data_IF_710264673205
#
_entry.id   IF_710264673205
#
_cell.length_a   1.000
_cell.length_b   1.000
_cell.length_c   1.000
_cell.angle_alpha   90.00
_cell.angle_beta   90.00
_cell.angle_gamma   90.00
#
_symmetry.space_group_name_H-M   'P 1'
#
loop_
_entity.id
_entity.type
_entity.pdbx_description
1 polymer ?
#
# COMPACT_ATOMS: atom_id res chain seq x y z
N UNK A 1 -18.38 8.34 -0.84
CA UNK A 1 -17.15 8.85 -0.80
C UNK A 1 -16.48 8.43 -1.44
N UNK A 2 -15.63 7.74 -2.62
CA UNK A 2 -14.90 6.66 -2.65
C UNK A 2 -13.31 6.57 -2.03
N UNK A 3 -12.87 5.70 -1.68
CA UNK A 3 -11.98 5.57 -1.14
C UNK A 3 -11.02 4.58 -1.53
N UNK A 4 -9.66 4.51 -1.13
CA UNK A 4 -8.63 4.13 -1.86
C UNK A 4 -7.40 3.38 -0.53
N UNK A 5 -7.06 2.25 -0.92
CA UNK A 5 -6.11 1.38 -0.01
C UNK A 5 -4.75 0.95 -1.15
N UNK A 6 -3.51 1.17 -1.25
CA UNK A 6 -2.79 1.20 -1.80
C UNK A 6 -2.05 0.79 -0.96
N UNK A 7 -1.57 -0.81 -1.24
CA UNK A 7 -1.13 -1.85 -0.03
C UNK A 7 0.29 -2.31 -0.99
N UNK A 8 1.47 -2.53 0.19
CA UNK A 8 3.01 -3.47 -0.55
C UNK A 8 2.54 -4.36 0.68
N UNK A 9 2.68 -5.61 -0.24
CA UNK A 9 2.47 -6.85 0.77
C UNK A 9 3.70 -7.18 0.31
N UNK A 10 4.44 -7.74 1.81
CA UNK A 10 5.50 -9.27 1.44
C UNK A 10 6.22 -9.42 2.43
N UNK A 11 6.72 -10.79 2.55
CA UNK A 11 7.92 -10.97 3.95
C UNK A 11 8.12 -9.86 4.77
N UNK A 12 9.35 -10.09 6.04
CA UNK A 12 10.16 -9.08 6.50
C UNK A 12 10.80 -8.91 5.53
N UNK A 13 11.58 -7.42 5.49
CA UNK A 13 12.84 -7.17 4.71
C UNK A 13 12.70 -7.42 3.31
N UNK A 14 11.14 -7.19 2.54
CA UNK A 14 11.13 -7.52 1.30
C UNK A 14 11.01 -5.96 0.87
N UNK A 15 11.59 -5.02 1.13
CA UNK A 15 11.04 -3.91 0.21
C UNK A 15 10.25 -3.05 0.53
N UNK A 16 9.46 -3.08 1.40
CA UNK A 16 8.18 -2.49 1.58
C UNK A 16 8.46 -0.99 1.97
N UNK A 17 9.52 -0.67 2.78
CA UNK A 17 10.16 1.10 3.17
C UNK A 17 10.30 1.36 1.80
N UNK A 18 11.36 0.42 1.44
CA UNK A 18 12.25 0.94 0.33
C UNK A 18 11.14 1.89 -0.76
N UNK A 19 9.97 0.57 -1.22
CA UNK A 19 9.08 1.38 -1.95
C UNK A 19 8.35 2.87 -1.48
N UNK A 20 8.30 2.90 -0.11
CA UNK A 20 7.90 4.36 0.28
C UNK A 20 9.03 5.13 -0.22
N UNK A 21 9.85 4.96 0.61
CA UNK A 21 11.16 6.07 0.19
C UNK A 21 11.16 6.49 -1.17
N UNK A 22 11.23 5.47 -2.41
CA UNK A 22 11.34 5.57 -3.56
C UNK A 22 9.55 6.62 -3.94
N UNK A 23 8.83 6.56 -3.27
CA UNK A 23 7.35 7.25 -3.81
C UNK A 23 7.77 8.70 -3.32
N UNK A 24 7.65 8.53 -2.08
CA UNK A 24 7.94 9.99 -1.35
C UNK A 24 9.22 10.73 -1.74
N UNK A 25 10.14 10.24 -2.18
CA UNK A 25 11.53 10.65 -2.84
C UNK A 25 12.59 11.35 -1.64
N UNK A 26 12.09 10.32 -0.65
CA UNK A 26 12.66 10.91 0.85
C UNK A 26 12.47 9.89 1.75
N UNK A 27 13.24 9.69 3.47
CA UNK A 27 12.25 8.81 3.98
C UNK A 27 11.54 9.65 4.79
N UNK A 28 10.41 8.27 5.09
CA UNK A 28 9.06 8.67 5.29
C UNK A 28 8.85 7.56 6.65
N UNK A 29 8.14 7.65 7.90
CA UNK A 29 7.49 7.26 8.74
C UNK A 29 6.09 6.88 9.30
N UNK A 30 5.32 6.21 9.27
CA UNK A 30 4.08 6.05 9.85
C UNK A 30 4.03 7.39 10.35
N UNK A 31 2.87 8.38 10.21
CA UNK A 31 2.20 9.47 10.67
C UNK A 31 1.25 9.61 11.18
N UNK A 32 0.74 10.08 12.64
CA UNK A 32 -0.69 10.54 12.90
C UNK A 32 -1.98 11.62 11.98
N UNK A 33 -1.55 11.96 10.75
CA UNK A 33 -1.80 13.12 10.25
C UNK A 33 -1.90 12.83 8.66
N UNK A 34 -2.68 13.52 8.07
CA UNK A 34 -2.46 13.32 6.80
C UNK A 34 -1.21 14.06 6.07
N UNK A 35 -0.70 13.55 5.21
CA UNK A 35 0.76 14.02 4.07
C UNK A 35 0.22 14.19 2.92
N UNK A 36 0.89 14.98 1.78
CA UNK A 36 1.11 14.90 0.61
C UNK A 36 1.95 14.17 -0.09
N UNK A 37 1.62 13.55 -0.99
CA UNK A 37 2.44 12.66 -1.64
C UNK A 37 1.98 13.35 -3.41
N UNK A 38 3.15 13.69 -3.97
CA UNK A 38 3.69 14.67 -5.00
C UNK A 38 3.50 13.36 -5.93
N UNK A 39 2.69 13.07 -7.14
CA UNK A 39 2.59 12.48 -8.23
C UNK A 39 3.64 13.13 -9.49
N UNK A 40 3.82 14.36 -9.46
CA UNK A 40 4.36 15.05 -10.27
C UNK A 40 5.38 16.56 -10.00
N UNK A 41 5.42 16.83 -10.44
CA UNK A 41 6.45 18.32 -10.04
C UNK A 41 5.45 19.54 -9.21
N UNK A 42 4.20 19.39 -10.18
CA UNK A 42 3.33 20.47 -9.13
C UNK A 42 2.13 19.47 -8.47
N UNK A 43 1.34 18.32 -9.11
CA UNK A 43 0.33 18.04 -8.84
C UNK A 43 0.70 16.86 -7.87
N UNK A 44 -0.63 16.68 -6.54
CA UNK A 44 -0.34 15.85 -5.17
C UNK A 44 -1.91 15.50 -4.88
N UNK A 45 -1.73 14.77 -4.48
CA UNK A 45 -2.82 14.06 -3.12
C UNK A 45 -2.61 14.31 -1.82
N UNK A 46 -3.22 14.01 -1.37
CA UNK A 46 -3.25 13.93 0.23
C UNK A 46 -3.75 12.67 0.85
N UNK A 47 -2.85 12.15 1.50
CA UNK A 47 -2.83 10.49 2.07
C UNK A 47 -2.53 10.36 3.35
N UNK A 48 -2.88 9.02 3.76
CA UNK A 48 -2.61 8.38 5.27
C UNK A 48 -0.98 7.30 5.03
N UNK A 49 -0.36 7.31 5.42
CA UNK A 49 0.49 6.15 5.60
C UNK A 49 0.90 5.38 6.58
N UNK A 50 1.00 4.26 6.79
CA UNK A 50 1.08 3.03 7.16
C UNK A 50 2.42 2.65 7.19
N UNK A 51 3.73 2.95 7.31
CA UNK A 51 4.52 2.43 7.29
C UNK A 51 5.45 1.03 7.16
N UNK A 52 5.21 0.96 8.82
CA UNK A 52 5.32 -0.44 9.74
C UNK A 52 4.01 -1.03 9.51
N UNK A 53 4.02 -2.37 9.03
CA UNK A 53 2.61 -3.40 9.04
C UNK A 53 1.98 -3.37 10.32
N UNK A 54 0.78 -3.71 10.22
CA UNK A 54 0.12 -3.88 11.29
C UNK A 54 0.30 -4.91 12.07
N UNK A 55 0.65 -5.98 11.23
CA UNK A 55 1.18 -7.44 11.57
C UNK A 55 2.21 -7.09 12.17
N UNK A 56 3.44 -6.83 12.18
CA UNK A 56 4.30 -6.40 12.74
C UNK A 56 4.45 -5.60 13.97
N UNK A 57 3.56 -4.30 14.01
CA UNK A 57 3.36 -3.84 14.94
C UNK A 57 2.31 -4.38 16.26
N UNK A 58 2.05 -5.73 16.01
CA UNK A 58 0.90 -6.52 16.66
C UNK A 58 -0.37 -5.31 16.89
N UNK A 59 -1.12 -5.02 16.03
CA UNK A 59 -1.96 -3.84 16.09
C UNK A 59 -2.99 -3.84 15.24
N UNK A 60 -3.94 -3.89 15.47
CA UNK A 60 -5.03 -3.61 14.07
C UNK A 60 -5.19 -2.70 13.58
N UNK A 61 -5.32 -2.62 12.21
CA UNK A 61 -4.90 -1.37 11.40
C UNK A 61 -5.79 -0.26 11.76
N UNK A 62 -7.10 -0.42 12.52
CA UNK A 62 -8.07 0.20 12.75
C UNK A 62 -7.50 1.38 13.37
N UNK A 63 -6.42 0.71 14.91
CA UNK A 63 -6.16 1.63 15.60
C UNK A 63 -4.93 2.82 15.02
N UNK A 64 -4.31 2.01 13.84
CA UNK A 64 -3.28 2.93 13.39
C UNK A 64 -3.81 4.23 12.58
N UNK A 65 -5.25 4.04 11.96
CA UNK A 65 -5.12 5.41 11.05
C UNK A 65 -6.24 6.49 12.14
N UNK A 66 -5.72 7.38 12.11
CA UNK A 66 -5.59 8.37 13.48
C UNK A 66 -7.02 9.26 12.74
N UNK A 67 -6.37 9.35 11.62
CA UNK A 67 -7.52 10.32 11.37
C UNK A 67 -9.24 9.82 10.43
N UNK A 68 -10.05 10.42 10.45
CA UNK A 68 -11.14 10.11 10.11
C UNK A 68 -11.62 10.27 8.59
N UNK A 69 -11.90 9.19 8.12
CA UNK A 69 -12.11 8.56 6.69
C UNK A 69 -11.22 9.18 5.81
N UNK A 70 -9.59 8.90 5.95
CA UNK A 70 -8.71 9.12 4.80
C UNK A 70 -9.55 8.55 3.13
N UNK A 71 -9.00 9.32 2.88
CA UNK A 71 -9.29 8.78 0.99
C UNK A 71 -8.34 8.02 0.32
N UNK A 72 -7.42 7.91 0.78
CA UNK A 72 -6.40 7.56 -0.08
C UNK A 72 -5.29 6.72 1.04
N UNK A 73 -4.86 5.56 1.65
CA UNK A 73 -4.33 5.29 2.81
C UNK A 73 -3.39 4.26 1.52
N UNK A 74 -2.39 4.40 2.08
CA UNK A 74 -0.79 3.71 1.85
C UNK A 74 -0.60 2.95 3.14
N UNK A 75 -0.90 1.50 2.57
CA UNK A 75 -0.39 0.68 3.81
C UNK A 75 0.57 -0.47 3.40
N UNK A 76 1.68 -0.52 4.46
CA UNK A 76 2.69 -2.02 4.22
C UNK A 76 1.80 -2.89 5.01
N UNK A 77 1.71 -3.91 4.18
CA UNK A 77 1.60 -5.16 4.99
C UNK A 77 1.93 -6.66 4.88
N UNK A 78 2.38 -7.41 6.20
CA UNK A 78 3.47 -8.07 5.89
C UNK A 78 2.69 -9.49 5.93
N UNK A 79 3.38 -10.65 4.63
CA UNK A 79 2.74 -12.27 4.08
C UNK A 79 2.83 -12.71 5.48
N UNK A 80 1.64 -12.91 6.23
CA UNK A 80 1.85 -14.00 7.41
C UNK A 80 0.31 -14.35 7.78
N UNK A 81 -0.12 -14.97 8.73
CA UNK A 81 -1.53 -15.58 8.99
C UNK A 81 -2.10 -14.40 9.20
N UNK A 82 -1.97 -13.19 9.62
CA UNK A 82 -2.92 -12.31 10.48
C UNK A 82 -2.89 -11.45 9.24
N UNK A 83 -2.59 -11.40 8.05
CA UNK A 83 -2.55 -10.54 6.94
C UNK A 83 -4.05 -10.15 7.05
N UNK A 84 -5.18 -11.35 6.83
CA UNK A 84 -5.85 -11.22 6.43
C UNK A 84 -7.46 -10.09 6.85
N UNK A 85 -6.76 -10.18 8.10
CA UNK A 85 -7.79 -9.09 9.10
C UNK A 85 -7.35 -7.50 8.55
N UNK A 86 -6.32 -7.13 8.21
CA UNK A 86 -5.99 -5.65 8.11
C UNK A 86 -6.86 -5.60 6.17
N UNK A 87 -6.62 -6.46 5.60
CA UNK A 87 -7.59 -6.50 4.59
C UNK A 87 -8.94 -6.21 4.73
N UNK A 88 -9.43 -7.57 5.36
CA UNK A 88 -10.64 -7.46 5.92
C UNK A 88 -11.24 -6.07 6.71
N UNK A 89 -10.40 -5.36 7.23
CA UNK A 89 -10.95 -3.98 7.76
C UNK A 89 -11.25 -2.94 6.45
N UNK A 90 -10.24 -2.90 5.49
CA UNK A 90 -10.25 -2.29 4.04
C UNK A 90 -11.78 -2.62 3.28
N UNK A 91 -11.65 -3.91 3.03
CA UNK A 91 -12.91 -4.45 2.46
C UNK A 91 -14.19 -4.19 2.99
N UNK A 92 -14.50 -4.44 4.33
CA UNK A 92 -15.43 -4.11 5.05
C UNK A 92 -15.67 -2.48 5.32
N UNK A 93 -15.14 -1.40 4.77
CA UNK A 93 -15.01 -0.16 5.16
C UNK A 93 -15.07 0.79 3.71
N UNK A 94 -15.45 0.04 2.49
CA UNK A 94 -15.90 0.25 1.25
C UNK A 94 -14.45 0.76 0.59
N UNK A 95 -13.06 0.47 0.62
CA UNK A 95 -11.96 0.87 0.21
C UNK A 95 -11.84 0.20 -1.53
N UNK A 96 -11.46 1.12 -2.65
CA UNK A 96 -11.11 -0.30 -3.46
C UNK A 96 -9.35 -0.52 -3.27
N UNK A 97 -8.83 -1.42 -3.50
CA UNK A 97 -7.78 -1.85 -2.94
C UNK A 97 -7.02 -2.61 -4.12
N UNK A 98 -5.58 -1.77 -4.44
CA UNK A 98 -4.49 -2.22 -5.03
C UNK A 98 -3.94 -2.78 -4.14
N UNK A 99 -2.70 -3.59 -4.85
CA UNK A 99 -1.80 -4.67 -4.26
C UNK A 99 -0.87 -4.28 -5.12
N UNK A 100 0.54 -4.42 -4.10
CA UNK A 100 1.83 -4.42 -5.08
C UNK A 100 2.46 -5.86 -4.45
N UNK A 101 2.28 -6.83 -4.33
CA UNK A 101 3.08 -7.94 -3.69
C UNK A 101 4.46 -7.91 -4.17
N UNK A 102 5.57 -7.86 -3.32
CA UNK A 102 6.97 -8.05 -3.22
C UNK A 102 6.96 -9.51 -3.48
N UNK A 103 6.95 -10.17 -3.82
CA UNK A 103 7.39 -11.28 -4.00
C UNK A 103 8.56 -12.11 -5.84
N UNK A 104 9.40 -12.37 -5.52
CA UNK A 104 10.18 -12.62 -4.33
C UNK A 104 10.78 -11.07 -3.90
N UNK A 105 11.20 -11.25 -2.35
CA UNK A 105 11.57 -9.12 -1.56
C UNK A 105 12.62 -8.99 -1.81
N UNK A 106 13.17 -8.39 -1.21
CA UNK A 106 14.23 -7.78 -1.08
C UNK A 106 15.57 -8.38 -0.44
N UNK A 107 15.21 -8.99 0.67
CA UNK A 107 16.17 -10.05 1.48
C UNK A 107 15.38 -11.18 1.77
N UNK A 108 14.77 -12.29 0.78
CA UNK A 108 14.13 -12.44 1.32
C UNK A 108 15.07 -14.03 1.05
N UNK A 109 15.57 -15.08 2.36
CA UNK A 109 16.62 -16.37 2.07
C UNK A 109 15.34 -17.53 1.52
N UNK A 110 14.20 -17.30 2.21
CA UNK A 110 13.17 -18.23 1.40
C UNK A 110 12.44 -17.92 0.98
N UNK A 111 12.38 -17.97 -0.70
CA UNK A 111 11.87 -17.78 -1.58
C UNK A 111 10.56 -18.64 -1.84
N UNK A 112 9.27 -17.59 -1.64
CA UNK A 112 7.53 -18.38 -1.38
C UNK A 112 7.04 -17.71 -2.58
N UNK A 113 6.82 -18.42 -3.49
CA UNK A 113 6.30 -17.63 -4.49
C UNK A 113 4.55 -18.57 -4.76
N UNK A 114 4.45 -18.98 -3.97
CA UNK A 114 2.72 -19.35 -3.63
C UNK A 114 1.96 -18.74 -2.61
N UNK A 115 0.71 -18.38 -3.13
CA UNK A 115 0.10 -17.94 -1.91
C UNK A 115 -0.87 -18.99 -1.22
N UNK A 116 -0.04 -19.59 -0.05
CA UNK A 116 0.08 -20.90 0.33
C UNK A 116 -1.38 -19.92 1.78
N UNK A 117 -1.71 -18.91 1.56
CA UNK A 117 -2.79 -18.23 2.60
C UNK A 117 -4.08 -17.79 1.89
N UNK A 118 -4.13 -18.35 0.77
CA UNK A 118 -5.72 -18.33 0.48
C UNK A 118 -5.19 -16.39 -0.18
N UNK A 119 -4.97 -15.78 0.26
CA UNK A 119 -4.98 -14.18 0.31
C UNK A 119 -5.17 -14.11 -1.32
N UNK A 120 -5.16 -14.02 -2.69
CA UNK A 120 -4.87 -13.94 -3.99
C UNK A 120 -6.69 -14.19 -4.00
N UNK A 121 -6.99 -15.60 -4.21
CA UNK A 121 -8.56 -15.46 -4.79
C UNK A 121 -9.87 -14.64 -3.53
N UNK A 122 -9.09 -14.34 -2.57
CA UNK A 122 -9.75 -13.35 -1.48
C UNK A 122 -9.76 -11.74 -2.41
N UNK A 123 -8.92 -11.61 -2.29
CA UNK A 123 -8.09 -10.22 -2.38
C UNK A 123 -9.11 -9.99 -3.97
N UNK A 124 -9.00 -10.70 -5.28
CA UNK A 124 -9.47 -10.54 -6.68
C UNK A 124 -11.47 -10.85 -6.33
N UNK A 125 -11.39 -11.75 -5.63
CA UNK A 125 -12.98 -12.01 -5.57
C UNK A 125 -13.94 -11.01 -5.05
N UNK A 126 -13.49 -9.79 -4.00
CA UNK A 126 -13.38 -8.67 -3.47
C UNK A 126 -13.10 -7.41 -4.74
N UNK A 127 -12.98 -7.62 -5.81
CA UNK A 127 -12.53 -6.90 -6.75
C UNK A 127 -11.35 -5.92 -6.64
N UNK A 128 -10.27 -6.60 -6.06
CA UNK A 128 -8.99 -5.64 -5.73
C UNK A 128 -8.02 -6.35 -6.94
N UNK A 129 -7.25 -5.43 -7.23
CA UNK A 129 -6.40 -5.42 -8.30
C UNK A 129 -4.72 -5.63 -7.50
N UNK A 130 -4.61 -6.88 -8.33
CA UNK A 130 -3.09 -7.50 -7.48
C UNK A 130 -1.78 -8.19 -8.57
N UNK A 131 -1.06 -7.12 -8.20
CA UNK A 131 0.12 -7.15 -9.01
C UNK A 131 1.71 -7.43 -8.31
N UNK A 132 2.35 -8.45 -9.19
CA UNK A 132 3.18 -9.18 -8.47
C UNK A 132 4.70 -8.71 -9.03
N UNK A 133 5.36 -8.04 -7.86
CA UNK A 133 6.77 -7.89 -8.33
C UNK A 133 8.07 -8.12 -7.47
N UNK A 134 8.68 -7.96 -8.51
CA UNK A 134 10.33 -8.37 -7.25
C UNK A 134 11.01 -7.31 -6.68
N UNK A 135 10.83 -7.52 -5.50
CA UNK A 135 11.79 -6.45 -4.58
C UNK A 135 13.15 -6.31 -4.26
N UNK A 136 13.74 -6.88 -5.28
CA UNK A 136 15.20 -7.06 -5.38
C UNK A 136 15.47 -6.09 -6.37
N UNK A 137 14.42 -5.56 -7.48
CA UNK A 137 15.05 -4.84 -8.51
C UNK A 137 14.85 -3.33 -8.34
N UNK A 138 15.59 -2.78 -8.88
CA UNK A 138 15.25 -1.13 -8.50
C UNK A 138 14.01 -0.91 -8.56
N UNK A 139 13.52 0.10 -7.53
CA UNK A 139 11.82 0.65 -7.22
C UNK A 139 11.61 1.22 -7.90
N UNK A 140 11.80 2.07 -8.76
CA UNK A 140 11.52 3.27 -9.38
C UNK A 140 10.67 2.84 -10.50
N UNK A 141 10.63 1.64 -11.17
CA UNK A 141 9.43 1.03 -12.36
C UNK A 141 8.48 0.78 -11.22
N UNK A 142 8.66 0.09 -10.55
CA UNK A 142 6.87 -0.35 -9.67
C UNK A 142 6.17 1.21 -8.68
N UNK A 143 7.23 1.66 -8.42
CA UNK A 143 7.16 2.90 -7.71
C UNK A 143 5.86 3.69 -8.94
N UNK A 144 6.77 4.29 -10.67
CA UNK A 144 6.25 5.07 -11.25
C UNK A 144 4.70 4.49 -11.66
N UNK A 145 4.41 3.12 -11.20
CA UNK A 145 3.43 2.31 -11.95
C UNK A 145 2.31 2.73 -10.51
N UNK A 146 2.42 2.94 -9.36
CA UNK A 146 1.56 3.57 -8.35
C UNK A 146 1.10 4.45 -8.27
N UNK A 147 2.20 5.85 -8.79
CA UNK A 147 1.82 7.04 -9.18
C UNK A 147 1.04 7.52 -10.10
N UNK A 148 0.92 6.28 -11.36
CA UNK A 148 0.35 6.33 -12.32
C UNK A 148 -1.45 6.43 -11.84
N UNK A 149 -1.22 4.91 -10.98
CA UNK A 149 -2.59 4.26 -10.95
C UNK A 149 -3.40 5.44 -10.05
N UNK A 150 -2.43 5.88 -8.80
CA UNK A 150 -3.25 6.75 -7.70
C UNK A 150 -3.25 8.20 -8.44
N UNK A 151 -2.56 8.55 -9.79
CA UNK A 151 -3.28 9.75 -10.47
C UNK A 151 -4.05 9.46 -11.01
N UNK A 152 -4.47 8.39 -11.92
CA UNK A 152 -5.77 8.17 -12.57
C UNK A 152 -7.38 8.00 -11.93
N UNK A 153 -6.94 6.96 -10.45
CA UNK A 153 -7.73 7.35 -9.43
C UNK A 153 -8.46 8.20 -9.10
N UNK A 154 -7.33 9.43 -8.50
CA UNK A 154 -7.72 10.33 -8.04
C UNK A 154 -8.69 11.47 -9.09
N UNK A 155 -7.67 11.98 -10.11
CA UNK A 155 -8.02 12.62 -11.19
C UNK A 155 -9.60 12.45 -11.40
N UNK A 156 -9.82 11.35 -11.68
CA UNK A 156 -11.41 11.10 -12.32
C UNK A 156 -11.93 11.28 -11.05
N UNK A 157 -12.14 11.11 -9.87
CA UNK A 157 -12.76 11.82 -8.47
C UNK A 157 -12.70 13.38 -7.70
N UNK A 158 -11.75 14.00 -8.24
CA UNK A 158 -11.49 15.46 -8.69
C UNK A 158 -10.55 15.90 -7.09
N UNK A 159 -9.63 14.62 -6.74
CA UNK A 159 -9.18 14.59 -5.60
C UNK A 159 -7.53 15.35 -5.80
N UNK A 160 -6.88 15.39 -6.89
CA UNK A 160 -5.88 16.38 -7.53
C UNK A 160 -5.18 17.32 -6.87
N UNK A 161 -4.85 17.86 -6.24
CA UNK A 161 -4.72 19.01 -5.69
C UNK A 161 -3.30 19.23 -6.57
N UNK A 162 -2.82 21.08 -6.86
CA UNK A 162 -1.89 21.65 -7.36
C UNK A 162 -1.38 22.92 -6.65
N UNK A 163 0.06 23.24 -6.69
CA UNK A 163 1.08 24.23 -5.78
C UNK A 163 0.15 25.39 -6.47
#
# INVERSE_FOLDING_TARGET
MDKLLIAVLGHRNSGKTTTWTSLFERTVKTGKSLRRLYLNEKEYVVVFLISGSPEEREKDVEELITVENPAIVLCSTQYRTDVMETYDYFINNGYSIFVHWLNPGYNDSDLVYFDSLGLTPRLLGNGATLTIHNGKENPEFRVQELREYIYGWAKYRDLILSD
#
